data_IF_178244130972
#
_entry.id   IF_178244130972
#
_cell.length_a   1.000
_cell.length_b   1.000
_cell.length_c   1.000
_cell.angle_alpha   90.00
_cell.angle_beta   90.00
_cell.angle_gamma   90.00
#
_symmetry.space_group_name_H-M   'P 1'
#
loop_
_entity.id
_entity.type
_entity.pdbx_description
1 polymer ?
#
# COMPACT_ATOMS: atom_id res chain seq x y z
N UNK A 1 -23.30 -29.16 13.03
CA UNK A 1 -23.08 -27.88 13.72
C UNK A 1 -22.71 -26.96 12.70
N UNK A 2 -23.40 -25.92 12.53
CA UNK A 2 -23.27 -24.71 11.62
C UNK A 2 -21.97 -23.82 12.38
N UNK A 3 -20.66 -23.89 11.63
CA UNK A 3 -19.94 -23.08 10.98
C UNK A 3 -20.18 -21.37 11.59
N UNK A 4 -19.84 -20.95 12.25
CA UNK A 4 -20.44 -19.12 12.84
C UNK A 4 -19.96 -18.33 11.44
N UNK A 5 -20.68 -17.48 10.76
CA UNK A 5 -20.20 -17.17 9.69
C UNK A 5 -19.33 -15.53 10.26
N UNK A 6 -18.38 -15.03 9.87
CA UNK A 6 -17.29 -14.28 10.36
C UNK A 6 -17.74 -13.05 9.50
N UNK A 7 -17.91 -12.24 8.55
CA UNK A 7 -18.35 -11.39 8.13
C UNK A 7 -19.56 -11.87 6.72
N UNK A 8 -20.42 -11.09 6.36
CA UNK A 8 -21.65 -11.35 5.56
C UNK A 8 -21.61 -9.62 4.59
N UNK A 9 -22.07 -10.25 3.39
CA UNK A 9 -22.35 -8.57 2.11
C UNK A 9 -24.02 -9.41 1.78
N UNK A 10 -24.04 -7.81 1.37
CA UNK A 10 -25.47 -8.07 0.51
C UNK A 10 -25.59 -9.25 -1.14
N UNK A 11 -26.20 -10.16 -1.35
CA UNK A 11 -26.51 -10.87 -1.88
C UNK A 11 -25.72 -10.35 -3.57
N UNK A 12 -26.37 -8.97 -3.79
CA UNK A 12 -25.98 -8.38 -5.04
C UNK A 12 -24.88 -7.74 -5.02
N UNK A 13 -24.06 -7.97 -4.10
CA UNK A 13 -22.69 -7.77 -4.42
C UNK A 13 -21.32 -8.65 -4.82
N UNK A 14 -20.28 -8.60 -5.18
CA UNK A 14 -19.79 -9.94 -6.28
C UNK A 14 -19.27 -10.55 -5.29
N UNK A 15 -18.12 -9.81 -4.42
CA UNK A 15 -17.49 -10.60 -3.09
C UNK A 15 -17.43 -9.83 -2.01
N UNK A 16 -17.16 -11.25 -0.74
CA UNK A 16 -16.35 -10.65 0.79
C UNK A 16 -14.95 -11.76 0.14
N UNK A 17 -14.26 -10.82 0.98
CA UNK A 17 -12.94 -11.02 1.36
C UNK A 17 -12.05 -10.79 2.53
N UNK A 18 -11.94 -11.76 3.79
CA UNK A 18 -10.99 -11.89 4.95
C UNK A 18 -9.72 -11.92 4.87
N UNK A 19 -8.80 -11.03 5.86
CA UNK A 19 -7.34 -11.54 5.69
C UNK A 19 -7.02 -10.74 7.27
N UNK A 20 -5.68 -12.12 7.72
CA UNK A 20 -5.53 -11.97 9.13
C UNK A 20 -4.13 -11.29 8.98
N UNK A 21 -3.80 -9.65 9.31
CA UNK A 21 -2.84 -9.91 9.65
C UNK A 21 -2.12 -10.18 11.20
N UNK A 22 -0.58 -10.82 10.69
CA UNK A 22 -0.29 -11.65 11.54
C UNK A 22 1.53 -11.06 12.18
N UNK A 23 1.80 -9.75 11.63
CA UNK A 23 2.71 -8.72 12.08
C UNK A 23 2.87 -8.50 13.51
N UNK A 24 3.97 -9.08 14.01
CA UNK A 24 3.85 -8.96 15.69
C UNK A 24 4.00 -7.23 15.97
N UNK A 25 3.10 -7.43 17.05
CA UNK A 25 2.74 -5.68 17.82
C UNK A 25 1.30 -5.31 16.82
N UNK A 26 1.27 -5.74 15.66
CA UNK A 26 -0.04 -5.03 14.50
C UNK A 26 -0.66 -6.03 14.16
N UNK A 27 -1.16 -7.61 14.91
CA UNK A 27 -2.21 -7.94 14.22
C UNK A 27 -3.75 -7.72 14.20
N UNK A 28 -4.30 -7.90 13.56
CA UNK A 28 -5.35 -7.21 12.46
C UNK A 28 -6.31 -8.32 11.74
N UNK A 29 -7.24 -8.32 11.99
CA UNK A 29 -8.08 -9.18 10.89
C UNK A 29 -9.30 -7.92 10.29
N UNK A 30 -8.94 -7.97 9.21
CA UNK A 30 -9.92 -6.76 7.87
C UNK A 30 -10.75 -7.93 7.22
N UNK A 31 -11.49 -7.56 6.71
CA UNK A 31 -12.77 -7.97 5.80
C UNK A 31 -12.98 -6.64 4.87
N UNK A 32 -12.62 -6.98 3.26
CA UNK A 32 -13.39 -5.99 2.38
C UNK A 32 -14.90 -7.23 1.77
N UNK A 33 -15.84 -5.83 1.48
CA UNK A 33 -16.80 -6.54 0.69
C UNK A 33 -17.02 -5.44 -0.84
N UNK A 34 -16.73 -6.00 -1.99
CA UNK A 34 -16.72 -5.69 -3.09
C UNK A 34 -18.11 -5.47 -3.33
N UNK A 35 -18.60 -4.46 -3.25
CA UNK A 35 -19.57 -3.77 -4.27
C UNK A 35 -19.80 -4.30 -5.68
N UNK A 36 -18.82 -3.78 -6.39
CA UNK A 36 -18.25 -4.75 -8.08
C UNK A 36 -16.64 -4.29 -8.04
N UNK A 37 -16.46 -4.47 -9.07
CA UNK A 37 -14.88 -4.47 -9.52
C UNK A 37 -14.27 -3.22 -9.24
N UNK A 38 -14.90 -1.94 -9.04
CA UNK A 38 -14.45 -0.65 -9.01
C UNK A 38 -14.62 -0.24 -7.69
N UNK A 39 -15.42 -0.66 -6.89
CA UNK A 39 -15.99 -0.24 -5.45
C UNK A 39 -16.12 -1.20 -4.03
N UNK A 40 -15.27 -1.19 -3.16
CA UNK A 40 -14.99 -1.39 -1.92
C UNK A 40 -15.28 -1.03 -0.97
N UNK A 41 -15.96 -1.37 0.37
CA UNK A 41 -15.94 -1.39 1.35
C UNK A 41 -15.00 -2.16 2.24
N UNK A 42 -14.06 -0.95 2.88
CA UNK A 42 -13.09 -1.91 3.79
C UNK A 42 -13.52 -2.24 5.31
N UNK A 43 -12.96 -3.25 5.97
CA UNK A 43 -13.31 -3.12 7.78
C UNK A 43 -11.95 -3.40 8.08
N UNK A 44 -11.74 -3.04 9.36
CA UNK A 44 -11.21 -4.27 10.60
C UNK A 44 -11.92 -4.50 11.79
N UNK A 45 -11.92 -5.57 12.25
CA UNK A 45 -12.31 -6.45 12.77
C UNK A 45 -11.84 -5.66 14.22
N UNK A 46 -12.89 -5.07 15.43
CA UNK A 46 -12.47 -4.21 16.54
C UNK A 46 -13.57 -4.85 17.69
N UNK A 47 -12.79 -5.58 18.70
CA UNK A 47 -13.86 -5.56 20.01
C UNK A 47 -15.02 -6.52 19.06
N UNK A 48 -14.73 -7.49 18.52
CA UNK A 48 -15.45 -8.47 18.12
C UNK A 48 -17.09 -7.98 16.79
N UNK A 49 -16.05 -6.64 16.66
CA UNK A 49 -17.40 -5.69 15.68
C UNK A 49 -16.42 -5.68 14.31
N UNK A 50 -17.51 -5.55 13.37
CA UNK A 50 -16.39 -4.66 11.81
C UNK A 50 -16.75 -3.11 11.77
N UNK A 51 -15.48 -2.51 11.79
CA UNK A 51 -15.72 -1.13 12.23
C UNK A 51 -15.05 -0.62 10.16
N UNK A 52 -15.78 -0.03 9.54
CA UNK A 52 -15.51 0.36 8.45
C UNK A 52 -14.42 1.02 8.61
N UNK A 53 -13.33 1.49 7.83
CA UNK A 53 -12.73 2.46 7.35
C UNK A 53 -13.45 3.55 6.08
N UNK A 54 -13.59 4.42 6.80
CA UNK A 54 -14.28 5.92 6.08
C UNK A 54 -13.06 6.41 4.94
N UNK A 55 -13.45 5.93 4.15
CA UNK A 55 -13.41 6.67 2.83
C UNK A 55 -13.88 6.16 1.42
N UNK A 56 -13.70 6.84 0.47
CA UNK A 56 -14.41 6.37 -0.86
C UNK A 56 -14.58 5.03 -0.89
N UNK A 57 -15.33 4.32 -1.74
CA UNK A 57 -15.77 3.39 -2.16
C UNK A 57 -14.37 2.78 -3.21
N UNK A 58 -14.02 3.84 -3.99
CA UNK A 58 -13.32 3.60 -5.03
C UNK A 58 -11.75 4.36 -4.83
N UNK A 59 -11.39 4.34 -3.25
CA UNK A 59 -10.33 4.25 -2.95
C UNK A 59 -9.52 2.37 -2.24
N UNK A 60 -8.51 2.48 -3.28
CA UNK A 60 -7.57 1.52 -2.72
C UNK A 60 -6.79 1.18 -1.35
N UNK A 61 -7.13 0.34 -0.15
CA UNK A 61 -6.48 0.98 1.09
C UNK A 61 -5.71 -0.45 1.43
N UNK A 62 -4.67 -0.13 1.81
CA UNK A 62 -3.72 -0.90 2.38
C UNK A 62 -3.00 -0.73 3.83
N UNK A 63 -2.70 -1.50 4.71
CA UNK A 63 -2.48 -1.57 5.78
C UNK A 63 -0.88 -2.22 6.30
N UNK A 64 0.45 -1.57 6.71
CA UNK A 64 1.14 -1.74 7.07
C UNK A 64 1.70 -1.36 8.38
N UNK A 65 1.87 -2.29 9.14
CA UNK A 65 2.14 -1.81 10.85
C UNK A 65 1.24 -0.71 11.52
N UNK A 66 2.34 0.52 11.60
CA UNK A 66 1.26 1.14 12.16
C UNK A 66 0.68 2.67 11.06
N UNK A 67 0.56 1.84 9.66
CA UNK A 67 0.23 2.71 8.80
C UNK A 67 -0.41 2.30 8.10
N UNK A 68 -2.05 3.26 6.99
CA UNK A 68 -2.83 3.12 6.41
C UNK A 68 -2.42 3.51 5.47
N UNK A 69 -2.48 3.11 3.69
CA UNK A 69 -2.22 3.75 2.43
C UNK A 69 -3.05 4.14 2.35
N UNK A 70 -3.47 4.84 1.14
CA UNK A 70 -4.63 5.07 0.49
C UNK A 70 -4.48 5.44 -1.06
N UNK A 71 -4.58 4.37 -2.31
CA UNK A 71 -4.83 4.99 -3.41
C UNK A 71 -6.30 5.48 -4.54
N UNK A 72 -6.48 6.56 -4.09
CA UNK A 72 -7.89 6.99 -5.15
C UNK A 72 -7.49 6.45 -6.75
N UNK A 73 -8.78 6.07 -6.80
CA UNK A 73 -8.90 5.68 -8.24
C UNK A 73 -9.82 6.98 -9.20
N UNK A 74 -10.04 8.20 -8.53
CA UNK A 74 -10.50 9.06 -8.83
C UNK A 74 -9.77 10.32 -8.07
N UNK A 75 -9.87 11.62 -8.54
CA UNK A 75 -9.65 12.71 -7.44
C UNK A 75 -10.48 12.48 -5.82
N UNK A 76 -9.92 12.68 -4.94
CA UNK A 76 -10.57 12.71 -3.65
C UNK A 76 -10.06 13.95 -2.85
N UNK A 77 -11.29 14.25 -2.70
CA UNK A 77 -11.51 15.25 -1.70
C UNK A 77 -11.95 15.01 -0.29
N UNK A 78 -10.79 15.81 0.40
CA UNK A 78 -10.96 15.60 2.04
C UNK A 78 -10.95 16.74 2.44
N UNK A 79 -11.36 17.23 3.19
CA UNK A 79 -11.36 18.80 4.22
C UNK A 79 -10.50 19.69 3.45
N UNK A 80 -11.42 19.63 2.05
CA UNK A 80 -11.09 20.77 0.95
C UNK A 80 -9.66 20.82 0.64
N UNK A 81 -9.14 19.05 0.82
CA UNK A 81 -7.64 19.25 -0.07
C UNK A 81 -7.94 18.26 -0.87
N UNK A 82 -7.28 18.00 -2.38
CA UNK A 82 -8.01 17.21 -3.23
C UNK A 82 -6.41 16.48 -3.42
N UNK A 83 -6.38 14.91 -3.27
CA UNK A 83 -5.82 14.11 -3.86
C UNK A 83 -6.21 13.73 -4.84
N UNK A 84 -5.27 14.21 -5.74
CA UNK A 84 -5.40 13.45 -7.45
C UNK A 84 -5.78 11.75 -8.00
N UNK A 85 -6.18 11.62 -8.46
CA UNK A 85 -6.55 10.14 -9.44
C UNK A 85 -5.12 9.24 -9.68
N UNK A 86 -4.73 8.47 -8.56
CA UNK A 86 -3.23 7.32 -8.68
C UNK A 86 -2.75 8.25 -7.74
N UNK A 87 -2.62 9.09 -7.01
CA UNK A 87 -1.70 9.30 -5.83
C UNK A 87 -1.29 8.21 -4.93
N UNK A 88 -0.77 8.33 -3.90
CA UNK A 88 -0.82 7.24 -2.73
C UNK A 88 -0.29 8.11 -1.45
N UNK A 89 -1.12 8.32 -0.64
CA UNK A 89 -1.28 8.75 1.02
C UNK A 89 -1.22 8.31 1.80
N UNK A 90 -0.56 8.27 2.95
CA UNK A 90 -0.70 7.88 4.19
C UNK A 90 -1.11 8.25 5.40
N UNK A 91 -1.96 7.65 6.28
CA UNK A 91 -1.97 8.05 7.56
C UNK A 91 -1.32 6.64 8.59
N UNK A 92 -1.69 7.12 10.07
CA UNK A 92 -1.70 6.54 11.06
C UNK A 92 -2.66 5.76 11.31
N UNK A 93 -3.15 4.80 11.16
CA UNK A 93 -3.95 3.72 11.37
C UNK A 93 -4.71 4.32 12.64
N UNK A 94 -3.87 4.02 13.85
CA UNK A 94 -5.21 4.33 14.52
C UNK A 94 -5.86 5.38 14.84
N UNK A 95 -5.10 6.75 14.31
CA UNK A 95 -5.58 7.87 14.63
C UNK A 95 -6.48 8.51 13.48
N UNK A 96 -6.34 7.68 12.01
CA UNK A 96 -7.75 7.35 11.05
C UNK A 96 -8.70 6.88 11.69
N UNK A 97 -8.68 5.81 12.25
CA UNK A 97 -10.16 5.09 12.92
C UNK A 97 -10.21 6.21 14.02
N UNK A 98 -9.60 6.59 14.88
CA UNK A 98 -10.11 7.42 16.12
C UNK A 98 -10.41 9.18 15.15
N UNK A 99 -10.75 8.80 13.92
CA UNK A 99 -10.75 10.52 13.50
C UNK A 99 -10.48 12.27 12.70
N UNK A 100 -9.14 11.02 12.50
CA UNK A 100 -8.02 11.80 12.08
C UNK A 100 -8.10 12.09 10.55
N UNK A 101 -7.59 13.13 10.29
CA UNK A 101 -7.75 13.10 8.51
C UNK A 101 -6.76 13.80 8.41
N UNK A 102 -5.33 13.23 9.27
CA UNK A 102 -4.03 14.14 8.85
C UNK A 102 -3.11 12.81 7.62
N UNK A 103 -3.36 13.72 6.46
CA UNK A 103 -2.60 12.76 4.86
C UNK A 103 -1.71 13.27 4.99
N UNK A 104 -0.40 12.01 5.07
CA UNK A 104 0.87 12.33 4.50
C UNK A 104 0.64 12.05 2.72
N UNK A 105 0.83 13.01 1.87
CA UNK A 105 1.52 12.73 0.32
C UNK A 105 2.79 11.76 0.25
N UNK A 106 2.69 10.59 0.02
CA UNK A 106 3.72 9.29 -0.65
C UNK A 106 4.08 10.21 -2.21
N UNK A 107 3.16 10.43 -2.57
CA UNK A 107 3.35 10.08 -4.58
C UNK A 107 2.16 10.71 -5.14
N UNK A 108 2.17 11.67 -5.74
CA UNK A 108 1.53 12.58 -6.67
C UNK A 108 1.62 12.14 -8.07
N UNK A 109 1.12 11.88 -8.92
CA UNK A 109 1.20 11.67 -10.70
C UNK A 109 1.24 12.68 -10.97
N UNK A 110 2.17 13.04 -12.52
CA UNK A 110 1.92 14.32 -13.51
C UNK A 110 1.77 13.69 -14.60
N UNK A 111 2.22 13.99 -15.37
CA UNK A 111 1.90 14.15 -17.07
C UNK A 111 2.69 12.86 -17.28
N UNK A 112 3.72 12.93 -16.66
CA UNK A 112 5.36 11.66 -17.15
C UNK A 112 5.12 10.09 -15.94
N UNK A 113 4.67 10.66 -14.91
CA UNK A 113 5.13 9.56 -14.10
C UNK A 113 3.58 9.58 -13.54
N UNK A 114 3.85 8.06 -13.39
CA UNK A 114 2.33 7.18 -12.81
C UNK A 114 3.17 6.37 -11.88
N UNK A 115 1.92 5.75 -10.40
CA UNK A 115 2.42 4.58 -9.47
C UNK A 115 1.88 3.42 -10.38
N UNK A 116 3.09 2.35 -10.32
CA UNK A 116 2.54 1.08 -11.18
C UNK A 116 2.13 0.09 -9.75
N UNK A 117 3.19 0.15 -8.99
CA UNK A 117 2.98 -0.82 -7.68
C UNK A 117 3.76 -0.32 -6.43
N UNK A 118 3.29 -0.83 -5.35
CA UNK A 118 4.13 -0.54 -4.06
C UNK A 118 4.74 -1.70 -3.31
N UNK A 119 5.49 -2.24 -2.41
CA UNK A 119 5.60 -2.90 -1.78
C UNK A 119 6.60 -2.53 -0.55
N UNK A 120 6.14 -3.57 0.57
CA UNK A 120 6.83 -2.54 2.33
C UNK A 120 7.94 -3.98 2.60
N UNK A 121 9.21 -3.50 2.56
CA UNK A 121 9.89 -4.05 3.38
C UNK A 121 9.92 -3.92 5.01
N UNK A 122 10.22 -4.64 5.66
CA UNK A 122 9.60 -4.30 7.53
C UNK A 122 10.10 -2.59 7.56
N UNK A 123 10.96 -1.99 7.00
CA UNK A 123 11.12 -0.80 7.41
C UNK A 123 10.61 0.51 6.62
N UNK A 124 11.13 0.18 4.78
CA UNK A 124 10.77 0.73 4.27
C UNK A 124 9.26 0.78 3.20
N UNK A 125 9.01 1.64 2.61
CA UNK A 125 7.91 1.59 1.20
C UNK A 125 8.57 1.63 -0.23
N UNK A 126 8.62 0.55 -1.03
CA UNK A 126 9.49 0.84 -2.35
C UNK A 126 8.38 1.23 -3.42
N UNK A 127 8.38 2.18 -4.09
CA UNK A 127 7.42 2.48 -5.19
C UNK A 127 8.13 1.86 -6.40
N UNK A 128 6.86 1.53 -7.55
CA UNK A 128 7.51 1.08 -8.85
C UNK A 128 6.76 2.32 -9.30
N UNK A 129 7.45 2.84 -9.71
CA UNK A 129 6.40 4.14 -10.88
C UNK A 129 7.33 4.28 -12.38
N UNK A 130 6.31 4.05 -13.21
CA UNK A 130 6.82 4.62 -14.55
C UNK A 130 7.07 5.67 -14.76
N UNK A 131 8.07 6.19 -15.46
CA UNK A 131 8.45 7.64 -15.91
C UNK A 131 8.22 7.51 -17.17
N UNK A 132 7.48 8.40 -18.09
CA UNK A 132 7.14 7.99 -19.32
C UNK A 132 7.40 6.37 -19.59
N UNK A 133 8.76 5.71 -20.38
CA UNK A 133 9.05 4.66 -21.00
C UNK A 133 9.93 3.97 -19.28
N UNK A 134 10.00 4.34 -19.07
CA UNK A 134 11.36 3.92 -18.20
C UNK A 134 10.89 3.19 -16.70
N UNK A 135 10.84 2.08 -16.07
CA UNK A 135 10.68 2.19 -14.87
C UNK A 135 11.89 3.45 -13.67
N UNK A 136 11.49 3.54 -12.48
CA UNK A 136 11.80 3.97 -11.73
C UNK A 136 11.45 3.15 -10.65
N UNK A 137 12.26 3.32 -9.42
CA UNK A 137 12.11 2.76 -7.88
C UNK A 137 12.56 3.98 -7.08
N UNK A 138 11.65 4.62 -6.10
CA UNK A 138 11.95 5.21 -5.02
C UNK A 138 11.91 4.10 -3.29
N UNK A 139 12.91 4.46 -2.70
CA UNK A 139 12.78 4.00 -1.58
C UNK A 139 12.42 4.80 -0.13
N UNK A 140 11.36 4.32 0.15
CA UNK A 140 10.41 5.72 1.04
C UNK A 140 11.06 5.24 2.57
N UNK A 141 10.80 6.24 3.66
CA UNK A 141 11.86 6.23 5.07
C UNK A 141 10.55 6.59 5.56
N UNK A 142 9.71 5.69 6.62
CA UNK A 142 8.41 6.24 6.78
C UNK A 142 9.21 7.11 8.38
N UNK A 143 10.17 6.65 9.13
CA UNK A 143 11.17 6.94 10.33
C UNK A 143 11.68 8.69 9.95
N UNK A 144 11.65 9.19 8.81
CA UNK A 144 11.99 10.24 8.89
C UNK A 144 10.76 10.95 7.59
N UNK A 145 9.44 11.10 8.50
CA UNK A 145 8.52 11.76 8.29
C UNK A 145 8.60 13.25 8.49
N UNK A 146 8.82 13.71 7.80
CA UNK A 146 8.40 15.65 7.40
C UNK A 146 10.04 15.79 6.64
N UNK A 147 10.99 15.27 6.71
CA UNK A 147 12.41 15.36 6.17
C UNK A 147 11.87 15.78 4.27
N UNK A 148 11.27 15.36 3.63
CA UNK A 148 10.74 15.79 2.65
C UNK A 148 9.98 17.25 2.55
N UNK A 149 10.79 17.73 1.39
CA UNK A 149 10.46 19.50 1.07
C UNK A 149 9.03 19.36 1.14
N UNK A 150 8.23 18.60 0.86
CA UNK A 150 6.72 18.83 1.02
C UNK A 150 6.23 18.18 1.86
N UNK A 151 6.75 17.68 3.30
CA UNK A 151 6.21 17.36 4.42
C UNK A 151 5.90 15.09 4.15
N UNK A 152 6.17 14.80 3.02
CA UNK A 152 6.35 13.57 2.90
C UNK A 152 7.44 12.82 3.94
N UNK A 153 7.71 11.62 3.69
CA UNK A 153 8.32 10.34 4.29
C UNK A 153 9.77 11.12 3.19
N UNK A 154 10.73 10.79 3.69
CA UNK A 154 12.15 11.29 2.54
C UNK A 154 12.08 9.99 1.58
N UNK A 155 12.37 10.48 0.44
CA UNK A 155 12.38 9.47 -0.39
C UNK A 155 13.83 9.81 -1.61
N UNK A 156 14.51 7.91 -1.47
CA UNK A 156 15.61 8.03 -2.13
C UNK A 156 15.53 6.85 -3.09
N UNK A 157 15.62 7.56 -4.29
CA UNK A 157 16.03 6.71 -5.52
C UNK A 157 17.00 5.64 -5.91
N UNK A 158 16.04 4.37 -5.80
CA UNK A 158 17.76 3.22 -6.16
C UNK A 158 17.83 3.16 -7.51
N UNK A 159 19.00 3.28 -7.67
CA UNK A 159 19.91 3.20 -8.87
C UNK A 159 20.06 1.99 -9.12
N UNK A 160 19.03 1.53 -9.57
CA UNK A 160 18.92 0.25 -10.19
C UNK A 160 18.08 -0.20 -11.13
N UNK A 161 17.78 0.72 -12.30
CA UNK A 161 17.17 0.81 -13.39
C UNK A 161 17.71 0.87 -14.11
N UNK A 162 18.20 -0.25 -14.74
CA UNK A 162 18.12 0.26 -16.29
C UNK A 162 17.75 0.51 -17.64
N UNK A 163 18.62 1.54 -18.46
CA UNK A 163 17.81 1.68 -19.37
C UNK A 163 16.96 1.34 -20.58
N UNK A 164 15.77 1.19 -20.69
CA UNK A 164 14.85 0.13 -21.57
C UNK A 164 14.64 -0.86 -21.10
N UNK A 165 14.77 -1.14 -19.55
CA UNK A 165 13.93 -1.95 -18.83
C UNK A 165 12.69 -2.02 -17.58
N UNK A 166 11.94 -3.06 -18.10
CA UNK A 166 11.25 -2.94 -16.99
C UNK A 166 11.59 -3.37 -16.24
N UNK A 167 11.59 -2.96 -14.17
CA UNK A 167 12.03 -2.85 -13.25
C UNK A 167 10.85 -3.04 -12.54
N UNK A 168 10.91 -4.06 -11.74
CA UNK A 168 9.85 -4.48 -10.14
C UNK A 168 10.67 -4.89 -9.23
N UNK A 169 10.45 -3.68 -7.97
CA UNK A 169 10.96 -4.13 -6.74
C UNK A 169 9.60 -4.81 -5.90
N UNK A 170 10.08 -5.64 -5.26
CA UNK A 170 9.16 -6.18 -3.85
C UNK A 170 9.42 -6.97 -3.19
N UNK A 171 9.47 -6.61 -1.99
CA UNK A 171 9.85 -7.62 -0.93
C UNK A 171 10.17 -8.71 -0.89
N UNK A 172 11.43 -9.42 0.12
CA UNK A 172 11.17 -10.76 0.40
C UNK A 172 10.52 -10.88 1.26
N UNK A 173 9.96 -10.48 2.30
CA UNK A 173 9.07 -11.02 3.55
C UNK A 173 8.01 -9.67 3.22
N UNK A 174 6.88 -9.42 2.88
CA UNK A 174 6.01 -8.70 2.76
C UNK A 174 4.87 -8.49 4.15
N UNK A 175 4.46 -9.62 4.91
CA UNK A 175 4.44 -10.18 5.89
C UNK A 175 4.87 -9.66 7.33
N UNK A 176 6.43 -9.05 7.00
CA UNK A 176 7.15 -9.00 8.44
C UNK A 176 6.87 -10.44 8.95
N UNK A 177 6.96 -11.54 8.42
CA UNK A 177 6.71 -12.70 9.74
C UNK A 177 8.12 -12.97 9.91
N UNK A 178 9.44 -12.66 9.77
CA UNK A 178 10.32 -12.88 10.17
C UNK A 178 10.37 -13.33 11.56
N UNK A 179 11.43 -14.43 11.86
CA UNK A 179 11.66 -14.47 13.51
C UNK A 179 12.29 -13.75 13.84
N UNK A 180 12.35 -13.90 15.10
CA UNK A 180 13.69 -12.48 16.08
C UNK A 180 14.78 -12.45 15.81
N UNK A 181 15.21 -13.76 14.97
CA UNK A 181 16.55 -14.01 14.59
C UNK A 181 17.29 -13.63 13.13
N UNK A 182 16.56 -13.29 12.51
CA UNK A 182 17.00 -12.67 11.23
C UNK A 182 16.23 -12.97 10.23
N UNK A 183 15.70 -12.84 10.10
CA UNK A 183 14.73 -13.02 8.61
C UNK A 183 14.82 -12.05 7.16
N UNK A 184 14.38 -11.58 6.68
CA UNK A 184 14.52 -11.12 5.64
C UNK A 184 14.74 -9.68 5.81
N UNK A 185 13.80 -9.24 6.82
CA UNK A 185 14.17 -7.39 6.82
C UNK A 185 13.92 -6.73 5.98
N UNK A 186 14.80 -5.79 5.64
CA UNK A 186 14.51 -5.11 4.60
C UNK A 186 15.01 -5.41 3.33
N UNK A 187 15.48 -6.71 2.95
CA UNK A 187 15.30 -7.51 1.60
C UNK A 187 14.39 -7.33 0.57
N UNK A 188 15.02 -7.04 -0.80
CA UNK A 188 13.85 -6.95 -1.38
C UNK A 188 14.38 -7.96 -2.63
N UNK A 189 13.42 -8.32 -3.58
CA UNK A 189 13.64 -8.67 -4.81
C UNK A 189 13.67 -7.83 -5.97
N UNK A 190 14.68 -7.53 -6.82
CA UNK A 190 14.69 -6.90 -8.08
C UNK A 190 14.18 -7.48 -9.39
N UNK A 191 12.94 -7.50 -9.92
CA UNK A 191 13.00 -8.17 -11.10
C UNK A 191 13.45 -7.42 -12.65
N UNK A 192 14.00 -7.83 -13.68
CA UNK A 192 14.77 -6.82 -14.70
C UNK A 192 14.35 -7.70 -15.80
N UNK A 193 13.37 -6.94 -16.97
CA UNK A 193 12.99 -7.68 -17.71
C UNK A 193 13.55 -6.41 -19.25
N UNK A 194 14.37 -6.78 -19.97
CA UNK A 194 14.72 -6.04 -21.73
C UNK A 194 14.94 -6.88 -23.01
N UNK A 195 14.20 -5.38 -23.70
CA UNK A 195 13.90 -6.62 -24.65
C UNK A 195 15.37 -7.27 -25.85
N UNK A 196 16.51 -7.26 -25.27
CA UNK A 196 17.54 -7.92 -24.90
C UNK A 196 18.00 -8.94 -24.12
N UNK A 197 17.74 -8.34 -23.26
CA UNK A 197 18.18 -9.01 -21.96
C UNK A 197 16.81 -10.05 -21.18
N UNK A 198 17.31 -11.58 -20.72
CA UNK A 198 16.61 -11.98 -20.68
C UNK A 198 15.90 -11.83 -18.94
N UNK A 199 15.10 -12.35 -18.62
CA UNK A 199 14.55 -11.32 -17.40
C UNK A 199 15.62 -12.26 -16.30
N UNK A 200 16.20 -10.85 -15.59
CA UNK A 200 17.35 -11.25 -14.22
C UNK A 200 16.25 -11.33 -13.12
N UNK A 201 16.13 -12.07 -11.79
CA UNK A 201 15.98 -12.31 -10.64
C UNK A 201 17.39 -11.51 -9.80
N UNK A 202 17.52 -10.20 -9.13
CA UNK A 202 18.26 -9.97 -8.38
C UNK A 202 17.77 -9.70 -6.61
N UNK A 203 18.77 -9.94 -5.87
CA UNK A 203 18.43 -9.47 -4.48
C UNK A 203 19.48 -8.59 -3.32
#
# INVERSE_FOLDING_TARGET
ATTPRLFEVPEDHMMAVAAHDSTPGFERTFAVDYIDFFNRTNFVLRDESWVPIDVPTDVNVSAHREWLLFRPQQDWVLEGTTYPSGSLVAANFEDYLAGSRMLTVLFTPDAHTSLQSWSWTRNFLLLNLLKDVSSEIRVLDPSRAGDSPDGGWAATPLDACPPLHDVNAYAVDDEDEAPADGGAGDDFWLIATGFTTPTTLMR
#
